data_IF_585837463675
#
_entry.id   IF_585837463675
#
_cell.length_a   1.000
_cell.length_b   1.000
_cell.length_c   1.000
_cell.angle_alpha   90.00
_cell.angle_beta   90.00
_cell.angle_gamma   90.00
#
_symmetry.space_group_name_H-M   'P 1'
#
loop_
_entity.id
_entity.type
_entity.pdbx_description
1 polymer ?
#
# COMPACT_ATOMS: atom_id res chain seq x y z
N UNK A 1 -5.07 18.31 11.80
CA UNK A 1 -5.89 16.96 12.44
C UNK A 1 -6.20 16.27 10.85
N UNK A 2 -5.34 15.02 10.56
CA UNK A 2 -4.87 14.61 9.67
C UNK A 2 -6.52 13.29 9.71
N UNK A 3 -7.22 13.62 8.28
CA UNK A 3 -7.93 12.20 8.05
C UNK A 3 -7.67 11.14 7.91
N UNK A 4 -7.50 10.49 9.04
CA UNK A 4 -8.10 8.67 8.80
C UNK A 4 -8.73 8.50 7.78
N UNK A 5 -8.88 8.04 6.58
CA UNK A 5 -8.93 7.65 5.69
C UNK A 5 -9.16 5.76 6.48
N UNK A 6 -11.15 5.80 6.64
CA UNK A 6 -11.02 4.73 7.86
C UNK A 6 -11.36 3.51 6.70
N UNK A 7 -10.02 3.10 6.49
CA UNK A 7 -10.10 1.44 6.01
C UNK A 7 -11.22 0.59 6.85
N UNK A 8 -12.48 -0.06 5.79
CA UNK A 8 -13.45 -0.19 6.33
C UNK A 8 -12.55 -1.71 7.70
N UNK A 9 -13.58 -1.37 8.78
CA UNK A 9 -13.07 -1.95 10.12
C UNK A 9 -13.02 -3.60 9.48
N UNK A 10 -12.08 -4.54 9.37
CA UNK A 10 -12.39 -6.00 9.19
C UNK A 10 -11.45 -6.00 8.61
N UNK A 11 -10.98 -6.12 7.38
CA UNK A 11 -9.20 -6.45 7.06
C UNK A 11 -8.56 -6.92 7.37
N UNK A 12 -8.36 -6.99 9.20
CA UNK A 12 -6.95 -6.96 10.09
C UNK A 12 -5.50 -8.14 9.60
N UNK A 13 -4.59 -7.69 9.98
CA UNK A 13 -3.88 -8.49 10.46
C UNK A 13 -3.20 -10.11 9.42
N UNK A 14 -4.51 -10.15 8.25
CA UNK A 14 -4.11 -11.53 7.36
C UNK A 14 -2.87 -11.43 6.95
N UNK A 15 -1.87 -10.38 6.20
CA UNK A 15 -0.94 -10.25 5.66
C UNK A 15 -1.23 -10.58 4.13
N UNK A 16 -2.14 -10.88 4.05
CA UNK A 16 -3.04 -10.87 2.51
C UNK A 16 -2.55 -10.24 1.53
N UNK A 17 -2.09 -10.45 0.84
CA UNK A 17 -1.51 -9.09 -0.92
C UNK A 17 -3.12 -9.65 -1.71
N UNK A 18 -3.13 -8.87 -2.19
CA UNK A 18 -4.61 -8.64 -2.79
C UNK A 18 -3.64 -9.08 -4.61
N UNK A 19 -4.61 -10.31 -5.05
CA UNK A 19 -3.90 -10.83 -6.40
C UNK A 19 -3.77 -10.16 -7.47
N UNK A 20 -4.84 -8.60 -7.88
CA UNK A 20 -4.77 -8.08 -9.10
C UNK A 20 -4.10 -7.03 -9.10
N UNK A 21 -2.75 -6.45 -9.62
CA UNK A 21 -2.03 -5.39 -10.27
C UNK A 21 -3.42 -4.17 -9.89
N UNK A 22 -2.60 -2.82 -9.46
CA UNK A 22 -3.46 -1.91 -9.38
C UNK A 22 -2.97 -1.00 -8.38
N UNK A 23 -3.74 0.17 -7.99
CA UNK A 23 -3.04 1.02 -6.66
C UNK A 23 -4.23 0.41 -5.28
N UNK A 24 -3.21 0.39 -4.31
CA UNK A 24 -4.03 0.21 -3.40
C UNK A 24 -3.04 1.02 -2.10
N UNK A 25 -3.92 1.52 -0.82
CA UNK A 25 -4.25 2.05 0.44
C UNK A 25 -3.83 1.00 0.97
N UNK A 26 -2.70 1.39 2.38
CA UNK A 26 -2.80 0.17 3.62
C UNK A 26 -2.89 0.99 4.69
N UNK A 27 -2.71 0.10 5.61
CA UNK A 27 -3.02 0.61 7.35
C UNK A 27 -2.58 2.19 7.75
N UNK A 28 -1.67 2.39 6.80
CA UNK A 28 -0.98 3.49 7.90
C UNK A 28 -1.10 4.55 6.74
N UNK A 29 -1.81 4.34 5.41
CA UNK A 29 -2.22 5.18 4.56
C UNK A 29 -1.16 5.86 3.10
N UNK A 30 -0.67 4.66 3.55
CA UNK A 30 0.76 4.87 2.40
C UNK A 30 0.01 4.30 1.24
N UNK A 31 0.55 4.62 0.04
CA UNK A 31 -0.01 4.24 -1.57
C UNK A 31 0.87 3.54 -2.15
N UNK A 32 0.57 1.78 -2.29
CA UNK A 32 1.07 0.99 -3.35
C UNK A 32 0.51 0.96 -4.31
N UNK A 33 1.24 0.67 -5.23
CA UNK A 33 1.14 -0.22 -6.69
C UNK A 33 1.59 -1.85 -6.95
N UNK A 34 0.73 -2.31 -7.02
CA UNK A 34 1.01 -3.80 -7.36
C UNK A 34 1.33 -3.77 -8.68
N UNK A 35 2.49 -4.61 -9.32
CA UNK A 35 2.80 -4.99 -10.33
C UNK A 35 2.83 -6.73 -10.59
N UNK A 36 3.03 -6.52 -11.98
CA UNK A 36 3.18 -8.42 -12.32
C UNK A 36 4.40 -8.96 -11.53
N UNK A 37 5.30 -7.75 -11.00
CA UNK A 37 6.44 -8.21 -10.53
C UNK A 37 6.89 -7.80 -8.97
N UNK A 38 5.88 -7.63 -8.38
CA UNK A 38 6.11 -6.93 -6.59
C UNK A 38 5.74 -5.73 -6.78
N UNK A 39 6.05 -5.15 -5.71
CA UNK A 39 4.88 -3.87 -5.06
C UNK A 39 6.04 -2.45 -5.15
N UNK A 40 5.52 -1.60 -5.49
CA UNK A 40 6.14 -0.30 -5.39
C UNK A 40 5.37 0.52 -4.78
N UNK A 41 6.11 1.53 -3.73
CA UNK A 41 5.38 2.33 -3.06
C UNK A 41 5.91 3.78 -3.78
N UNK A 42 4.33 4.54 -3.66
CA UNK A 42 4.30 5.79 -4.26
C UNK A 42 4.57 6.86 -3.22
N UNK A 43 3.42 6.68 -2.43
CA UNK A 43 3.24 7.94 -1.75
C UNK A 43 3.35 7.57 -0.02
N UNK A 44 4.21 8.30 1.08
CA UNK A 44 4.49 7.54 2.58
C UNK A 44 4.15 8.69 3.04
N UNK A 45 3.04 8.75 3.81
CA UNK A 45 2.63 9.58 4.39
C UNK A 45 2.32 11.07 3.76
N UNK A 46 2.12 11.46 2.76
CA UNK A 46 1.91 12.29 1.76
C UNK A 46 3.04 12.76 1.05
N UNK A 47 3.97 12.41 1.44
CA UNK A 47 5.51 12.54 0.70
C UNK A 47 5.89 11.43 -0.81
N UNK A 48 5.51 12.21 -2.05
CA UNK A 48 5.57 11.13 -3.01
C UNK A 48 7.00 10.57 -3.10
N UNK A 49 6.85 8.86 -3.45
CA UNK A 49 8.18 8.37 -3.28
C UNK A 49 9.19 8.54 -4.95
N UNK A 50 10.28 8.52 -4.60
CA UNK A 50 10.96 8.50 -5.95
C UNK A 50 10.57 7.08 -6.29
N UNK A 51 10.86 6.98 -7.75
CA UNK A 51 10.20 5.57 -8.48
C UNK A 51 11.48 5.14 -8.78
N UNK A 52 12.86 5.88 -8.72
CA UNK A 52 14.34 5.27 -8.91
C UNK A 52 14.78 4.44 -8.26
N UNK A 53 14.35 4.84 -7.01
CA UNK A 53 14.43 4.60 -5.56
C UNK A 53 14.95 3.10 -5.28
N UNK A 54 15.58 2.24 -5.54
CA UNK A 54 15.93 0.54 -4.74
C UNK A 54 15.74 0.46 -3.51
N UNK A 55 14.54 0.56 -2.87
CA UNK A 55 14.78 0.02 -1.92
C UNK A 55 15.04 -1.66 -1.40
N UNK A 56 15.98 -1.48 -0.76
CA UNK A 56 16.94 -2.67 -0.69
C UNK A 56 16.47 -3.67 0.62
N UNK A 57 15.09 -4.24 0.57
CA UNK A 57 14.52 -4.66 1.57
C UNK A 57 14.97 -5.65 2.75
N UNK A 58 15.89 -5.05 2.98
CA UNK A 58 17.08 -6.10 4.06
C UNK A 58 16.23 -6.57 5.27
N UNK A 59 15.27 -6.11 5.68
CA UNK A 59 14.29 -6.70 6.59
C UNK A 59 13.02 -5.85 6.22
N UNK A 60 11.87 -6.93 6.37
CA UNK A 60 10.32 -6.12 6.22
C UNK A 60 9.71 -6.94 4.87
N UNK A 61 8.66 -7.42 5.13
CA UNK A 61 7.83 -7.72 3.90
C UNK A 61 6.71 -6.95 3.37
N UNK A 62 6.32 -6.71 2.11
CA UNK A 62 5.10 -5.21 2.01
C UNK A 62 3.58 -6.39 2.78
N UNK A 63 4.02 -7.34 3.02
CA UNK A 63 2.30 -7.95 4.04
C UNK A 63 2.52 -7.55 5.17
N UNK A 64 3.60 -6.86 5.87
CA UNK A 64 3.48 -6.27 7.25
C UNK A 64 2.81 -5.46 7.70
N UNK A 65 2.58 -4.40 5.90
CA UNK A 65 1.48 -3.03 5.85
C UNK A 65 -0.10 -3.34 5.75
N UNK A 66 -0.11 -4.97 5.53
CA UNK A 66 -1.73 -5.24 4.97
C UNK A 66 -2.37 -4.61 6.60
N UNK A 67 -3.88 -4.15 6.61
CA UNK A 67 -4.60 -4.77 4.80
C UNK A 67 -4.24 -3.58 3.84
N UNK A 68 -4.82 -3.79 2.86
CA UNK A 68 -4.27 -3.09 1.80
C UNK A 68 -5.72 -3.23 1.02
N UNK A 69 -6.50 -2.02 0.58
CA UNK A 69 -7.53 -1.77 0.16
C UNK A 69 -7.28 -0.63 -1.24
N UNK A 70 -8.21 -1.87 -2.17
CA UNK A 70 -8.21 -1.13 -3.57
C UNK A 70 -8.38 0.93 -3.58
N UNK A 71 -7.54 1.45 -4.11
CA UNK A 71 -7.55 3.25 -4.38
C UNK A 71 -9.03 2.88 -5.60
N UNK A 72 -10.29 2.87 -5.63
CA UNK A 72 -10.76 3.00 -6.49
C UNK A 72 -10.98 4.18 -7.16
N UNK A 73 -10.52 4.15 -8.27
CA UNK A 73 -10.39 5.38 -9.13
C UNK A 73 -11.91 5.62 -9.37
N UNK A 74 -12.60 6.79 -9.01
CA UNK A 74 -13.51 7.58 -9.04
C UNK A 74 -13.65 7.44 -10.95
N UNK A 75 -14.99 7.08 -11.18
CA UNK A 75 -15.42 7.13 -12.52
C UNK A 75 -16.44 8.28 -12.49
#
# INVERSE_FOLDING_TARGET
MLHRCDVPNGLGNSGIEPENAGLYIDRDGDIWEKQDNGWRLLLQRGVAVDPMSLWDWTEGHVRDYAPFAPVAGVN
#
